data_IF_641549633458
#
_entry.id   IF_641549633458
#
_cell.length_a   1.000
_cell.length_b   1.000
_cell.length_c   1.000
_cell.angle_alpha   90.00
_cell.angle_beta   90.00
_cell.angle_gamma   90.00
#
_symmetry.space_group_name_H-M   'P 1'
#
loop_
_entity.id
_entity.type
_entity.pdbx_description
1 polymer ?
#
# COMPACT_ATOMS: atom_id res chain seq x y z
N UNK A 1 13.41 -18.57 -40.27
CA UNK A 1 14.45 -18.32 -39.04
C UNK A 1 15.23 -18.97 -38.58
N UNK A 2 16.83 -18.66 -38.85
CA UNK A 2 17.78 -19.52 -38.37
C UNK A 2 18.17 -19.32 -36.67
N UNK A 3 17.53 -20.69 -36.56
CA UNK A 3 17.62 -20.67 -34.79
C UNK A 3 19.00 -20.61 -34.45
N UNK A 4 20.23 -21.31 -35.11
CA UNK A 4 21.29 -21.28 -34.62
C UNK A 4 21.70 -19.84 -34.67
N UNK A 5 21.68 -19.00 -35.32
CA UNK A 5 21.89 -17.01 -35.22
C UNK A 5 21.16 -16.88 -34.35
N UNK A 6 20.37 -16.32 -33.76
CA UNK A 6 19.45 -16.58 -32.97
C UNK A 6 20.17 -16.92 -31.41
N UNK A 7 20.41 -18.26 -31.44
CA UNK A 7 21.02 -18.82 -30.61
C UNK A 7 22.29 -17.77 -29.98
N UNK A 8 22.82 -17.92 -31.10
CA UNK A 8 24.43 -17.43 -30.85
C UNK A 8 24.21 -15.75 -30.63
N UNK A 9 23.31 -15.13 -31.20
CA UNK A 9 23.12 -14.06 -30.20
C UNK A 9 22.66 -13.64 -29.10
N UNK A 10 22.13 -14.82 -28.93
CA UNK A 10 21.30 -14.23 -27.05
C UNK A 10 22.23 -15.13 -26.14
N UNK A 11 23.57 -15.91 -26.62
CA UNK A 11 24.64 -16.26 -26.01
C UNK A 11 25.67 -15.34 -25.86
N UNK A 12 25.90 -14.34 -26.48
CA UNK A 12 26.92 -13.23 -26.71
C UNK A 12 26.04 -12.42 -25.77
N UNK A 13 25.12 -12.11 -26.11
CA UNK A 13 24.02 -11.07 -25.10
C UNK A 13 24.67 -11.44 -23.81
N UNK A 14 24.15 -12.57 -23.39
CA UNK A 14 24.25 -13.40 -22.33
C UNK A 14 26.04 -13.28 -21.08
N UNK A 15 27.09 -13.61 -22.71
CA UNK A 15 28.64 -13.11 -22.62
C UNK A 15 28.56 -11.74 -22.25
N UNK A 16 28.36 -10.72 -22.61
CA UNK A 16 28.40 -9.66 -22.64
C UNK A 16 27.95 -9.29 -21.16
N UNK A 17 26.86 -9.53 -20.82
CA UNK A 17 25.68 -9.17 -19.52
C UNK A 17 27.09 -9.63 -18.27
N UNK A 18 27.52 -10.94 -18.11
CA UNK A 18 28.38 -11.09 -17.13
C UNK A 18 29.44 -10.63 -17.51
N UNK A 19 30.10 -10.10 -18.58
CA UNK A 19 31.81 -9.43 -18.34
C UNK A 19 31.30 -8.07 -17.96
N UNK A 20 30.35 -7.87 -18.09
CA UNK A 20 29.79 -6.09 -17.66
C UNK A 20 29.97 -6.33 -16.27
N UNK A 21 29.28 -7.15 -15.86
CA UNK A 21 29.44 -7.61 -14.38
C UNK A 21 30.34 -7.84 -13.91
N UNK A 22 31.28 -7.23 -13.42
CA UNK A 22 32.07 -7.38 -13.13
C UNK A 22 32.25 -8.38 -11.64
N UNK A 23 31.95 -9.62 -11.94
CA UNK A 23 31.86 -10.46 -10.88
C UNK A 23 33.17 -11.00 -10.66
N UNK A 24 33.97 -10.01 -10.12
CA UNK A 24 35.17 -10.52 -9.70
C UNK A 24 35.57 -11.77 -9.19
N UNK A 25 35.37 -12.71 -9.82
CA UNK A 25 35.69 -14.40 -9.97
C UNK A 25 36.81 -14.16 -8.93
N UNK A 26 37.62 -13.53 -8.68
CA UNK A 26 38.90 -13.56 -8.38
C UNK A 26 39.81 -14.80 -8.97
N UNK A 27 39.59 -14.99 -9.89
CA UNK A 27 40.21 -15.87 -11.07
C UNK A 27 39.03 -17.27 -11.10
N UNK A 28 38.19 -17.41 -10.09
CA UNK A 28 37.56 -18.47 -10.51
C UNK A 28 36.92 -18.65 -12.01
N UNK A 29 37.06 -20.17 -12.30
CA UNK A 29 36.48 -20.84 -13.72
C UNK A 29 34.99 -20.75 -13.67
N UNK A 30 34.45 -20.61 -12.87
CA UNK A 30 32.89 -20.73 -12.77
C UNK A 30 32.47 -19.62 -11.57
N UNK A 31 30.97 -18.88 -12.18
CA UNK A 31 30.05 -17.85 -11.58
C UNK A 31 28.92 -18.69 -10.96
N UNK A 32 28.77 -18.64 -9.22
CA UNK A 32 27.58 -19.44 -9.04
C UNK A 32 26.31 -18.28 -9.59
N UNK A 33 25.11 -19.08 -9.86
CA UNK A 33 24.19 -18.13 -10.65
C UNK A 33 23.76 -17.22 -9.07
N UNK A 34 23.83 -17.43 -7.92
CA UNK A 34 23.56 -16.54 -6.56
C UNK A 34 23.94 -15.36 -6.62
N UNK A 35 25.50 -15.38 -6.80
CA UNK A 35 26.35 -14.35 -7.04
C UNK A 35 25.95 -12.80 -8.32
N UNK A 36 25.71 -13.58 -9.44
CA UNK A 36 24.78 -12.90 -9.95
C UNK A 36 23.82 -12.35 -9.69
N UNK A 37 22.42 -12.99 -9.23
CA UNK A 37 21.28 -12.42 -8.70
C UNK A 37 21.49 -11.23 -7.50
N UNK A 38 22.09 -11.82 -6.91
CA UNK A 38 22.70 -10.97 -5.50
C UNK A 38 23.04 -9.31 -6.03
N UNK A 39 23.80 -9.40 -7.23
CA UNK A 39 23.98 -7.71 -7.69
C UNK A 39 23.15 -7.44 -8.49
N UNK A 40 22.59 -7.93 -9.40
CA UNK A 40 21.26 -7.46 -10.15
C UNK A 40 19.96 -7.12 -8.99
N UNK A 41 19.79 -8.15 -7.70
CA UNK A 41 19.07 -6.96 -6.65
C UNK A 41 19.85 -5.94 -6.02
N UNK A 42 21.12 -5.72 -5.92
CA UNK A 42 21.64 -4.58 -5.45
C UNK A 42 21.59 -3.72 -6.53
N UNK A 43 21.83 -3.67 -7.76
CA UNK A 43 20.99 -2.40 -8.45
C UNK A 43 19.88 -2.05 -8.73
N UNK A 44 19.11 -3.08 -8.39
CA UNK A 44 18.16 -2.58 -8.38
C UNK A 44 17.39 -1.98 -7.19
N UNK A 45 18.01 -2.24 -6.04
CA UNK A 45 17.98 -1.63 -4.50
C UNK A 45 18.25 0.14 -5.20
N UNK A 46 19.57 0.34 -5.59
CA UNK A 46 20.60 1.42 -5.93
C UNK A 46 19.32 2.35 -6.53
N UNK A 47 18.84 2.00 -7.59
CA UNK A 47 18.23 2.04 -8.98
C UNK A 47 16.80 2.56 -8.06
N UNK A 48 16.40 1.90 -7.55
CA UNK A 48 14.87 2.53 -6.53
C UNK A 48 15.60 3.78 -5.44
N UNK A 49 16.50 3.80 -4.79
CA UNK A 49 16.97 4.95 -4.28
C UNK A 49 16.88 6.08 -4.77
N UNK A 50 18.14 6.30 -5.60
CA UNK A 50 17.78 7.13 -7.07
C UNK A 50 16.75 8.03 -6.96
N UNK A 51 15.55 6.66 -7.51
CA UNK A 51 14.45 7.64 -7.94
C UNK A 51 14.14 8.36 -6.70
N UNK A 52 13.71 7.76 -5.50
CA UNK A 52 13.65 8.21 -4.53
C UNK A 52 14.16 9.58 -3.83
N UNK A 53 15.90 9.37 -4.09
CA UNK A 53 16.11 10.71 -3.87
C UNK A 53 16.05 11.83 -5.06
N UNK A 54 15.91 11.54 -6.03
CA UNK A 54 15.41 12.18 -7.57
C UNK A 54 14.14 12.96 -6.90
N UNK A 55 13.22 12.32 -6.74
CA UNK A 55 11.93 12.73 -6.32
C UNK A 55 11.47 14.23 -5.01
N UNK A 56 13.36 13.77 -4.08
CA UNK A 56 13.30 14.20 -2.97
C UNK A 56 14.28 15.45 -3.35
N UNK A 57 15.01 15.65 -4.39
CA UNK A 57 15.76 16.81 -4.90
C UNK A 57 15.13 17.36 -5.71
N UNK A 58 13.73 17.05 -6.24
CA UNK A 58 12.84 18.27 -7.39
C UNK A 58 12.47 19.18 -6.62
N UNK A 59 12.22 18.68 -4.97
CA UNK A 59 10.94 19.60 -4.20
C UNK A 59 11.32 20.85 -4.06
N UNK A 60 12.34 21.38 -4.36
CA UNK A 60 12.75 22.81 -4.36
C UNK A 60 12.55 23.85 -5.36
N UNK A 61 11.64 23.33 -6.55
CA UNK A 61 11.88 24.24 -7.54
C UNK A 61 10.64 24.12 -8.68
N UNK A 62 9.19 24.26 -8.57
CA UNK A 62 8.21 24.53 -9.53
C UNK A 62 7.00 23.04 -9.70
N UNK A 63 6.26 23.29 -9.21
CA UNK A 63 5.11 22.73 -9.21
C UNK A 63 4.70 22.46 -11.12
N UNK A 64 3.93 21.30 -10.91
CA UNK A 64 2.51 21.60 -12.32
C UNK A 64 2.71 20.56 -13.35
N UNK A 65 2.04 19.53 -13.41
CA UNK A 65 1.38 18.90 -14.51
C UNK A 65 2.10 17.77 -14.87
N UNK A 66 1.38 16.41 -14.83
CA UNK A 66 0.33 15.76 -14.84
C UNK A 66 -0.08 14.69 -14.91
N UNK A 67 -0.63 13.84 -14.02
CA UNK A 67 -1.61 12.85 -14.03
C UNK A 67 -2.76 13.03 -13.39
N UNK A 68 -3.90 13.34 -13.18
CA UNK A 68 -5.26 12.74 -12.48
C UNK A 68 -5.15 11.80 -11.78
N UNK A 69 -5.27 12.66 -10.62
CA UNK A 69 -6.43 11.96 -9.72
C UNK A 69 -6.12 13.06 -8.40
N UNK A 70 -7.14 14.26 -8.69
CA UNK A 70 -7.57 14.93 -7.73
C UNK A 70 -8.33 14.21 -6.87
N UNK A 71 -8.74 14.49 -5.46
CA UNK A 71 -9.68 15.00 -5.27
C UNK A 71 -9.21 13.73 -3.55
N UNK A 72 -8.68 13.57 -2.71
CA UNK A 72 -8.84 13.21 -1.63
C UNK A 72 -7.46 13.45 -0.81
N UNK A 73 -6.81 14.05 -0.62
CA UNK A 73 -5.54 14.51 0.23
C UNK A 73 -6.32 15.20 1.62
N UNK A 74 -5.74 14.64 2.69
CA UNK A 74 -6.00 15.44 4.16
C UNK A 74 -7.41 14.86 4.90
N UNK A 75 -7.72 13.93 4.67
CA UNK A 75 -8.76 13.38 5.67
C UNK A 75 -7.94 12.39 6.89
N UNK A 76 -7.26 11.77 7.90
CA UNK A 76 -7.35 10.95 8.27
C UNK A 76 -5.98 9.99 8.36
N UNK A 77 -4.77 11.25 8.24
CA UNK A 77 -3.42 10.47 8.85
C UNK A 77 -3.33 10.03 10.44
N UNK A 78 -4.00 10.10 11.13
CA UNK A 78 -4.18 9.81 12.62
C UNK A 78 -5.12 8.88 12.65
N UNK A 79 -6.06 8.43 12.04
CA UNK A 79 -6.91 7.25 12.64
C UNK A 79 -6.87 6.23 11.80
N UNK A 80 -5.50 5.81 11.17
CA UNK A 80 -5.23 4.39 10.84
C UNK A 80 -4.25 3.71 11.43
N UNK A 81 -4.12 4.19 13.08
CA UNK A 81 -3.31 3.74 13.92
C UNK A 81 -4.14 2.65 15.18
N UNK A 82 -5.52 2.89 15.00
CA UNK A 82 -6.56 2.08 16.16
C UNK A 82 -6.53 0.73 15.96
N UNK A 83 -6.41 0.13 14.44
CA UNK A 83 -6.43 -0.96 14.51
C UNK A 83 -5.76 -2.30 14.19
N UNK A 84 -5.38 -3.25 14.90
CA UNK A 84 -4.36 -4.26 15.05
C UNK A 84 -4.05 -4.83 13.53
N UNK A 85 -2.88 -5.31 13.13
CA UNK A 85 -2.92 -5.46 11.73
C UNK A 85 -3.73 -7.31 12.10
N UNK A 86 -3.61 -8.10 12.61
CA UNK A 86 -4.62 -8.77 12.87
C UNK A 86 -6.20 -8.94 12.15
N UNK A 87 -6.68 -7.62 12.82
CA UNK A 87 -7.38 -7.40 12.31
C UNK A 87 -8.11 -7.26 11.37
N UNK A 88 -6.91 -6.02 10.52
CA UNK A 88 -6.87 -5.43 9.21
C UNK A 88 -7.14 -6.73 8.14
N UNK A 89 -6.04 -7.79 8.47
CA UNK A 89 -6.06 -8.93 7.36
C UNK A 89 -7.53 -10.11 7.95
N UNK A 90 -7.72 -9.66 8.95
CA UNK A 90 -9.22 -10.56 9.19
C UNK A 90 -10.18 -9.96 8.16
N UNK A 91 -11.04 -8.72 8.47
CA UNK A 91 -11.61 -7.74 7.42
C UNK A 91 -11.57 -7.81 6.07
N UNK A 92 -10.15 -7.72 5.78
CA UNK A 92 -9.30 -7.95 4.40
C UNK A 92 -10.10 -8.99 3.86
N UNK A 93 -9.53 -10.28 4.53
CA UNK A 93 -10.01 -11.71 4.23
C UNK A 93 -11.41 -12.01 3.94
N UNK A 94 -12.49 -11.07 5.04
CA UNK A 94 -13.91 -11.85 5.10
C UNK A 94 -14.30 -10.74 3.81
N UNK A 95 -13.91 -9.59 3.22
CA UNK A 95 -14.30 -8.84 2.36
C UNK A 95 -13.61 -9.70 0.80
N UNK A 96 -13.10 -10.35 0.83
CA UNK A 96 -12.23 -11.46 -0.23
C UNK A 96 -10.96 -10.95 -0.82
N UNK A 97 -10.75 -9.76 -0.08
CA UNK A 97 -9.68 -8.63 -0.73
C UNK A 97 -7.99 -9.43 -0.39
N UNK A 98 -6.94 -8.79 -1.34
CA UNK A 98 -5.44 -9.64 -1.31
C UNK A 98 -5.71 -8.38 0.51
N UNK A 99 -4.63 -9.66 1.27
CA UNK A 99 -3.88 -9.01 2.52
C UNK A 99 -2.86 -8.10 2.50
N UNK A 100 -2.05 -8.17 1.71
CA UNK A 100 -0.71 -7.42 1.00
C UNK A 100 -0.80 -7.18 -0.52
N UNK A 101 -0.58 -5.90 -1.05
CA UNK A 101 0.02 -5.96 -2.51
C UNK A 101 0.99 -5.75 -2.55
N UNK A 102 2.07 -6.06 -3.82
CA UNK A 102 3.53 -5.86 -3.85
C UNK A 102 3.91 -4.18 -3.61
N UNK A 103 4.70 -4.15 -2.43
CA UNK A 103 5.08 -2.90 -2.43
C UNK A 103 4.18 -2.00 -1.40
N UNK A 104 2.89 -2.50 -1.36
CA UNK A 104 2.40 -1.95 -0.25
C UNK A 104 2.91 -2.24 1.62
N UNK A 105 3.27 -1.12 2.35
CA UNK A 105 3.73 -1.12 3.57
C UNK A 105 2.02 -1.25 4.80
N UNK A 106 2.50 -1.31 6.14
CA UNK A 106 1.13 -1.77 6.93
C UNK A 106 0.47 -0.60 6.99
N UNK A 107 0.55 0.95 6.66
CA UNK A 107 -0.01 1.98 6.65
C UNK A 107 -1.04 1.77 5.27
N UNK A 108 -0.29 1.77 4.08
CA UNK A 108 -0.94 1.21 2.83
C UNK A 108 -2.44 0.62 2.81
N UNK A 109 -1.80 -0.80 3.90
CA UNK A 109 -2.77 -1.68 3.97
C UNK A 109 -4.36 -1.05 4.46
N UNK A 110 -4.02 -0.49 5.34
CA UNK A 110 -4.95 -0.21 6.34
C UNK A 110 -5.82 1.44 5.73
N UNK A 111 -4.94 1.86 5.22
CA UNK A 111 -5.74 3.05 4.25
C UNK A 111 -6.65 2.52 3.36
N UNK A 112 -6.24 1.16 2.57
CA UNK A 112 -6.94 0.73 1.48
C UNK A 112 -7.95 -0.33 2.09
N UNK A 113 -8.10 -0.81 3.59
CA UNK A 113 -9.26 -1.34 4.20
C UNK A 113 -10.23 0.21 4.60
N UNK A 114 -9.89 0.64 4.98
CA UNK A 114 -10.71 2.06 4.97
C UNK A 114 -11.65 2.39 4.08
N UNK A 115 -10.84 2.99 3.12
CA UNK A 115 -11.14 3.02 1.55
C UNK A 115 -12.63 2.06 1.61
N UNK A 116 -12.23 0.71 1.48
CA UNK A 116 -13.07 -0.34 1.26
C UNK A 116 -14.29 -0.52 1.81
N UNK A 117 -13.74 -0.37 3.40
CA UNK A 117 -15.46 -0.16 4.41
C UNK A 117 -16.26 1.24 4.11
N UNK A 118 -15.55 2.30 3.74
CA UNK A 118 -16.67 3.66 3.01
C UNK A 118 -17.65 2.88 1.75
N UNK A 119 -16.57 2.69 1.03
CA UNK A 119 -16.85 2.15 -0.71
C UNK A 119 -18.31 1.22 -0.57
N UNK A 120 -18.24 0.08 0.47
CA UNK A 120 -18.28 -1.46 0.19
C UNK A 120 -18.89 -1.05 2.05
N UNK A 121 -19.75 -0.73 2.91
CA UNK A 121 -20.14 -0.90 3.85
C UNK A 121 -20.73 -2.43 3.96
N UNK A 122 -20.35 -2.93 5.28
CA UNK A 122 -20.99 -4.49 5.49
C UNK A 122 -22.08 -4.40 5.68
N UNK A 123 -22.90 -5.28 4.66
CA UNK A 123 -24.67 -4.97 4.50
C UNK A 123 -25.17 -5.69 5.55
N UNK A 124 -24.22 -6.78 6.27
CA UNK A 124 -24.91 -7.51 7.51
C UNK A 124 -24.84 -6.72 8.90
N UNK A 125 -24.52 -5.91 8.83
CA UNK A 125 -24.81 -4.54 9.57
C UNK A 125 -25.57 -3.77 8.86
N UNK A 126 -27.08 -3.39 8.71
CA UNK A 126 -27.35 -2.17 8.24
C UNK A 126 -26.77 -1.08 8.45
N UNK A 127 -26.85 -0.21 7.82
CA UNK A 127 -26.80 1.07 7.99
C UNK A 127 -27.26 1.80 9.19
N UNK A 128 -26.73 1.94 10.24
CA UNK A 128 -27.59 2.57 11.32
C UNK A 128 -26.94 3.65 11.69
N UNK A 129 -27.82 4.99 10.94
CA UNK A 129 -27.78 6.22 11.02
C UNK A 129 -27.75 6.71 12.19
N UNK A 130 -26.14 7.22 12.47
CA UNK A 130 -26.11 8.22 13.43
C UNK A 130 -26.63 9.03 13.47
N UNK A 131 -27.23 10.11 13.28
CA UNK A 131 -27.88 11.19 13.64
C UNK A 131 -29.24 10.67 13.94
N UNK A 132 -29.38 9.35 13.13
CA UNK A 132 -31.41 9.09 13.92
C UNK A 132 -30.93 8.61 15.20
N UNK A 133 -29.94 8.00 15.45
CA UNK A 133 -29.65 7.49 16.68
C UNK A 133 -29.09 8.79 17.85
N UNK A 134 -28.33 9.57 17.12
CA UNK A 134 -28.16 10.96 17.94
C UNK A 134 -29.73 11.26 18.79
N UNK A 135 -30.37 12.15 17.78
CA UNK A 135 -31.69 12.17 17.95
C UNK A 135 -32.81 10.98 19.10
N UNK A 136 -32.38 10.27 18.85
CA UNK A 136 -33.19 9.21 19.47
C UNK A 136 -32.61 9.42 21.14
N UNK A 137 -30.99 9.33 21.15
CA UNK A 137 -30.51 9.61 22.46
C UNK A 137 -30.86 11.07 23.60
N UNK A 138 -31.17 12.01 22.65
CA UNK A 138 -31.62 13.55 22.80
C UNK A 138 -33.15 13.29 23.58
N UNK A 139 -33.79 12.68 22.49
CA UNK A 139 -35.20 12.53 22.86
C UNK A 139 -35.29 11.89 24.17
N UNK A 140 -34.64 10.56 24.58
CA UNK A 140 -34.59 9.79 25.82
C UNK A 140 -33.83 10.59 26.75
N UNK A 141 -33.51 11.77 27.19
CA UNK A 141 -32.88 12.50 27.97
C UNK A 141 -33.98 13.12 28.16
N UNK A 142 -34.63 13.82 27.04
CA UNK A 142 -35.72 14.89 27.71
C UNK A 142 -36.79 13.95 28.10
N UNK A 143 -37.14 12.87 27.85
CA UNK A 143 -38.00 12.32 28.51
C UNK A 143 -38.23 11.93 30.20
N UNK A 144 -36.66 11.48 29.86
CA UNK A 144 -36.21 10.90 31.41
C UNK A 144 -36.40 12.39 32.47
N UNK A 145 -35.69 13.37 31.91
CA UNK A 145 -35.68 14.50 32.77
C UNK A 145 -37.11 15.05 33.42
N UNK A 146 -38.01 14.57 32.03
CA UNK A 146 -39.57 15.03 32.44
C UNK A 146 -40.06 13.98 33.37
N UNK A 147 -39.87 13.11 33.14
CA UNK A 147 -40.37 12.05 34.08
C UNK A 147 -39.60 12.30 36.15
N UNK A 148 -38.64 12.26 35.57
CA UNK A 148 -37.95 12.38 37.09
C UNK A 148 -38.72 14.13 37.94
N UNK A 149 -38.63 15.01 36.96
CA UNK A 149 -39.02 16.23 37.36
C UNK A 149 -40.76 16.58 37.83
N UNK A 150 -41.52 15.35 37.00
CA UNK A 150 -42.68 14.70 37.55
C UNK A 150 -43.05 14.25 38.75
N UNK A 151 -41.98 13.23 39.28
CA UNK A 151 -41.63 12.59 40.39
C UNK A 151 -41.42 13.28 41.82
N UNK A 152 -40.99 14.10 41.59
CA UNK A 152 -40.82 15.36 42.75
C UNK A 152 -41.65 16.62 43.44
N UNK A 153 -42.97 16.01 42.94
CA UNK A 153 -44.30 16.97 43.20
C UNK A 153 -44.96 15.62 44.10
#
# INVERSE_FOLDING_TARGET
>A
MDLLKTLKEEVERKRKAIAEFEVKAGGKKFIRGADIAAKHEEEYREKQKLKHAKDDSAEEGTSASGSSHEGETHIEDTVTEEISMAEVRKRLRDRGQPICLFGEEEHDIRARLLKLEIEQPDMKEGWKNELQTAMRDVDEELVKEVIEGSSDD
#
